data_IF_035292169530
#
_entry.id   IF_035292169530
#
_cell.length_a   1.000
_cell.length_b   1.000
_cell.length_c   1.000
_cell.angle_alpha   90.00
_cell.angle_beta   90.00
_cell.angle_gamma   90.00
#
_symmetry.space_group_name_H-M   'P 1'
#
loop_
_entity.id
_entity.type
_entity.pdbx_description
1 polymer ?
#
# COMPACT_ATOMS: atom_id res chain seq x y z
N UNK A 1 -10.73 -19.77 -0.46
CA UNK A 1 -10.76 -18.32 -0.27
C UNK A 1 -12.06 -18.16 0.28
N UNK A 2 -12.19 -16.96 1.24
CA UNK A 2 -13.34 -16.60 1.77
C UNK A 2 -14.34 -15.38 0.87
N UNK A 3 -15.56 -15.36 1.00
CA UNK A 3 -16.36 -14.76 0.37
C UNK A 3 -17.27 -13.28 1.55
N UNK A 4 -17.12 -11.99 1.47
CA UNK A 4 -17.48 -11.17 2.65
C UNK A 4 -18.45 -10.44 2.01
N UNK A 5 -19.68 -10.41 2.61
CA UNK A 5 -20.28 -9.11 1.68
C UNK A 5 -19.71 -7.87 2.18
N UNK A 6 -20.25 -6.58 1.89
CA UNK A 6 -19.86 -5.69 1.97
C UNK A 6 -20.65 -4.33 1.41
N UNK A 7 -21.15 -3.23 2.42
CA UNK A 7 -22.39 -2.35 1.90
C UNK A 7 -21.28 -1.01 1.31
N UNK A 8 -21.30 -0.73 0.48
CA UNK A 8 -20.97 0.37 -0.20
C UNK A 8 -21.83 1.34 -1.24
N UNK A 9 -21.45 2.92 -1.40
CA UNK A 9 -22.46 3.54 -1.69
C UNK A 9 -22.36 3.65 -3.40
N UNK A 10 -23.79 3.50 -3.80
CA UNK A 10 -24.56 3.63 -5.03
C UNK A 10 -23.45 3.77 -6.22
N UNK A 11 -23.24 5.17 -5.93
CA UNK A 11 -22.21 5.91 -6.90
C UNK A 11 -20.91 5.19 -6.45
N UNK A 12 -20.37 4.52 -6.06
CA UNK A 12 -18.95 3.54 -6.32
C UNK A 12 -18.66 2.73 -7.47
N UNK A 13 -20.18 2.27 -7.95
CA UNK A 13 -20.63 1.38 -9.11
C UNK A 13 -19.40 1.51 -9.82
N UNK A 14 -19.55 2.32 -10.59
CA UNK A 14 -18.61 2.42 -11.88
C UNK A 14 -17.25 2.58 -12.19
N UNK A 15 -16.71 2.35 -10.51
CA UNK A 15 -15.02 2.22 -9.64
C UNK A 15 -14.98 1.36 -9.49
N UNK A 16 -15.62 0.39 -8.98
CA UNK A 16 -15.64 -1.35 -8.67
C UNK A 16 -15.25 -2.08 -10.31
N UNK A 17 -13.59 -2.74 -10.61
CA UNK A 17 -14.05 -3.23 -11.03
C UNK A 17 -13.31 -4.61 -10.41
N UNK A 18 -14.51 -5.26 -10.70
CA UNK A 18 -14.84 -6.60 -10.33
C UNK A 18 -13.48 -7.94 -11.44
N UNK A 19 -12.88 -7.50 -12.17
CA UNK A 19 -11.84 -8.04 -12.91
C UNK A 19 -10.39 -7.81 -11.71
N UNK A 20 -10.05 -7.00 -11.90
CA UNK A 20 -9.19 -7.36 -10.87
C UNK A 20 -8.43 -7.19 -9.79
N UNK A 21 -9.07 -8.04 -9.03
CA UNK A 21 -9.33 -8.71 -7.72
C UNK A 21 -8.09 -8.58 -7.22
N UNK A 22 -6.68 -8.85 -7.32
CA UNK A 22 -5.63 -8.57 -6.69
C UNK A 22 -5.38 -7.00 -6.26
N UNK A 23 -5.34 -6.13 -7.03
CA UNK A 23 -5.46 -4.93 -7.31
C UNK A 23 -6.52 -4.32 -6.51
N UNK A 24 -7.71 -4.47 -5.86
CA UNK A 24 -8.99 -4.08 -5.40
C UNK A 24 -8.18 -4.70 -3.63
N UNK A 25 -7.97 -5.97 -3.45
CA UNK A 25 -7.00 -6.28 -2.09
C UNK A 25 -6.16 -6.14 -1.91
N UNK A 26 -5.15 -5.25 -2.63
CA UNK A 26 -3.76 -4.49 -2.10
C UNK A 26 -4.59 -3.44 -1.65
N UNK A 27 -5.49 -2.71 -2.04
CA UNK A 27 -6.09 -1.34 -2.03
C UNK A 27 -6.44 -1.01 -0.88
N UNK A 28 -7.44 -2.53 -0.35
CA UNK A 28 -8.00 -2.78 1.09
C UNK A 28 -6.90 -2.84 2.16
N UNK A 29 -5.96 -3.36 2.12
CA UNK A 29 -4.58 -3.61 2.84
C UNK A 29 -3.70 -2.13 3.36
N UNK A 30 -3.63 -1.37 2.35
CA UNK A 30 -2.51 -0.04 2.36
C UNK A 30 -2.96 0.96 3.51
N UNK A 31 -4.13 0.87 3.64
CA UNK A 31 -4.42 1.47 5.20
C UNK A 31 -3.93 0.91 6.98
N UNK A 32 -4.05 -0.72 6.10
CA UNK A 32 -3.41 -0.99 7.93
C UNK A 32 -1.40 -1.29 7.79
N UNK A 33 -1.08 -0.86 6.17
CA UNK A 33 0.16 -0.49 5.90
C UNK A 33 0.96 0.77 6.53
N UNK A 34 -0.09 1.94 6.50
CA UNK A 34 -0.09 3.30 6.90
C UNK A 34 -0.01 3.71 8.28
N UNK A 35 -1.06 2.79 8.90
CA UNK A 35 -1.06 3.09 10.17
C UNK A 35 -0.06 1.96 11.26
N UNK A 36 0.89 1.10 10.41
CA UNK A 36 1.89 0.24 10.86
C UNK A 36 1.21 -0.72 11.66
N UNK A 37 0.10 -0.99 11.15
CA UNK A 37 -0.70 -2.27 11.83
C UNK A 37 -0.30 -3.80 11.10
N UNK A 38 -0.20 -3.66 9.89
CA UNK A 38 0.65 -4.79 9.47
C UNK A 38 1.80 -3.94 8.98
N UNK A 39 3.29 -4.92 8.00
CA UNK A 39 4.06 -4.52 7.12
C UNK A 39 3.45 -5.05 6.00
N UNK A 40 4.38 -4.10 5.08
CA UNK A 40 4.56 -4.54 4.07
C UNK A 40 4.85 -5.96 3.30
N UNK A 41 5.85 -6.57 3.90
CA UNK A 41 6.20 -7.94 4.19
C UNK A 41 4.29 -8.69 4.14
N UNK A 42 4.17 -8.50 5.33
CA UNK A 42 3.12 -9.03 5.79
C UNK A 42 1.97 -9.01 4.78
N UNK A 43 1.69 -7.88 4.49
CA UNK A 43 0.74 -7.51 3.09
C UNK A 43 0.89 -8.73 2.20
N UNK A 44 1.82 -8.42 1.84
CA UNK A 44 2.31 -9.30 0.46
C UNK A 44 2.51 -10.91 0.65
N UNK A 45 3.02 -11.42 2.42
CA UNK A 45 2.62 -12.96 2.40
C UNK A 45 0.85 -12.92 2.35
N UNK A 46 -0.13 -12.01 2.52
CA UNK A 46 -1.63 -12.14 2.59
C UNK A 46 -2.12 -12.07 1.27
N UNK A 47 -1.19 -11.54 0.31
CA UNK A 47 -1.61 -11.55 -1.39
C UNK A 47 -0.96 -13.12 -1.93
N UNK A 48 -0.13 -13.16 -1.24
CA UNK A 48 0.63 -14.33 -1.89
C UNK A 48 1.49 -14.15 -3.31
N UNK A 49 2.25 -13.31 -2.98
CA UNK A 49 2.82 -12.36 -3.84
C UNK A 49 4.41 -11.80 -3.07
N UNK A 50 5.31 -11.53 -3.94
CA UNK A 50 6.73 -10.98 -3.52
C UNK A 50 6.97 -9.42 -2.91
N UNK A 51 7.19 -9.07 -1.92
CA UNK A 51 7.12 -7.76 -1.18
C UNK A 51 7.19 -6.46 -2.21
N UNK A 52 8.45 -6.72 -2.66
CA UNK A 52 8.36 -5.93 -3.90
C UNK A 52 7.70 -5.87 -4.96
N UNK A 53 7.20 -7.11 -5.57
CA UNK A 53 5.95 -6.92 -6.69
C UNK A 53 4.90 -5.81 -5.85
N UNK A 54 4.47 -6.08 -4.50
CA UNK A 54 3.80 -5.67 -3.93
C UNK A 54 4.11 -3.89 -4.04
N UNK A 55 4.95 -3.47 -3.51
CA UNK A 55 5.95 -1.93 -3.52
C UNK A 55 5.49 -1.29 -4.82
N UNK A 56 6.40 -2.00 -5.66
CA UNK A 56 5.86 -2.06 -7.21
C UNK A 56 4.39 -1.31 -7.75
N UNK A 57 4.15 -2.56 -7.26
CA UNK A 57 1.84 -2.80 -7.64
C UNK A 57 1.59 -0.55 -7.11
N UNK A 58 1.92 -1.11 -5.90
CA UNK A 58 1.59 0.26 -4.98
C UNK A 58 2.28 1.70 -6.01
N UNK A 59 3.58 1.46 -6.27
CA UNK A 59 3.79 2.61 -7.09
C UNK A 59 3.44 2.98 -7.84
N UNK A 60 2.65 2.13 -8.82
CA UNK A 60 1.84 2.60 -9.71
C UNK A 60 0.75 2.68 -9.93
N UNK A 61 0.32 2.71 -9.06
CA UNK A 61 -1.31 3.52 -8.25
C UNK A 61 -0.84 4.89 -7.63
N UNK A 62 0.20 5.34 -7.64
CA UNK A 62 0.60 6.32 -7.00
C UNK A 62 0.85 6.31 -4.97
N UNK A 63 0.98 5.49 -4.46
CA UNK A 63 0.97 5.38 -3.43
C UNK A 63 2.13 4.73 -2.99
N UNK A 64 2.95 5.89 -2.09
CA UNK A 64 4.06 5.86 -1.53
C UNK A 64 4.44 4.84 -0.91
N UNK A 65 5.98 4.50 -1.10
CA UNK A 65 6.36 3.74 -0.24
C UNK A 65 6.84 4.11 1.45
N UNK A 66 7.55 5.13 0.98
CA UNK A 66 8.00 5.98 2.45
C UNK A 66 7.14 6.89 2.69
N UNK A 67 6.05 6.98 3.84
CA UNK A 67 5.00 8.19 3.77
C UNK A 67 6.65 9.74 4.64
N UNK A 68 7.42 10.02 3.72
CA UNK A 68 8.86 10.81 3.91
C UNK A 68 8.11 12.25 2.93
N UNK A 69 7.66 13.53 3.06
CA UNK A 69 8.16 14.71 2.68
C UNK A 69 9.58 14.68 2.15
N UNK A 70 9.79 15.20 0.60
CA UNK A 70 11.01 15.24 0.92
C UNK A 70 12.12 16.97 1.23
N UNK A 71 11.36 17.03 2.53
CA UNK A 71 12.01 17.61 3.74
C UNK A 71 12.78 17.08 4.57
N UNK A 72 11.94 16.51 4.45
CA UNK A 72 12.09 15.23 6.05
C UNK A 72 13.30 14.10 5.47
N UNK A 73 13.31 13.51 4.14
CA UNK A 73 14.08 13.28 3.38
C UNK A 73 15.18 13.35 3.79
N UNK A 74 15.43 14.68 3.01
CA UNK A 74 16.73 15.66 3.46
C UNK A 74 17.53 15.83 4.51
N UNK A 75 16.59 16.22 5.85
CA UNK A 75 16.99 15.98 6.97
C UNK A 75 17.66 14.43 7.75
N UNK A 76 16.74 13.55 7.26
CA UNK A 76 17.30 12.22 7.54
C UNK A 76 18.39 12.41 6.92
N UNK A 77 19.06 12.37 5.79
CA UNK A 77 20.51 12.68 4.90
C UNK A 77 21.21 13.68 5.50
N UNK A 78 21.20 14.60 5.93
CA UNK A 78 22.61 15.75 6.51
C UNK A 78 22.59 15.29 8.06
N UNK A 79 21.37 14.37 9.11
CA UNK A 79 21.99 13.65 9.86
C UNK A 79 22.97 12.65 9.63
N UNK A 80 22.53 11.63 8.72
CA UNK A 80 23.27 10.52 8.20
C UNK A 80 24.98 10.84 7.79
N UNK A 81 24.87 12.14 7.09
CA UNK A 81 26.57 12.73 7.18
C UNK A 81 26.81 12.94 7.87
N UNK A 82 26.15 13.78 9.05
CA UNK A 82 26.83 14.13 9.84
C UNK A 82 27.31 13.05 10.90
N UNK A 83 26.90 11.89 11.02
CA UNK A 83 27.45 10.65 11.49
C UNK A 83 28.63 10.13 11.14
N UNK A 84 29.07 10.57 10.19
CA UNK A 84 30.08 9.54 8.85
C UNK A 84 31.40 10.29 9.06
#
# INVERSE_FOLDING_TARGET
MITIEREIPEEMKPYIDSTNKLRQNAILLYPYILDKTISHGRAAEILGMLKLDLIDLYANIGFPYFDLTINELDKDLETYYSLK
#
